data_IF_134266281082
#
_entry.id   IF_134266281082
#
_cell.length_a   1.000
_cell.length_b   1.000
_cell.length_c   1.000
_cell.angle_alpha   90.00
_cell.angle_beta   90.00
_cell.angle_gamma   90.00
#
_symmetry.space_group_name_H-M   'P 1'
#
loop_
_entity.id
_entity.type
_entity.pdbx_description
1 polymer ?
#
# COMPACT_ATOMS: atom_id res chain seq x y z
N UNK A 1 0.79 -23.07 -23.01
CA UNK A 1 2.07 -21.88 -22.24
C UNK A 1 1.86 -20.82 -23.04
N UNK A 2 1.43 -19.84 -21.90
CA UNK A 2 0.79 -18.53 -22.27
C UNK A 2 2.16 -17.24 -22.63
N UNK A 3 2.11 -16.05 -23.55
CA UNK A 3 3.18 -15.36 -23.85
C UNK A 3 3.29 -14.39 -23.36
N UNK A 4 2.82 -14.52 -22.07
CA UNK A 4 2.56 -13.58 -20.59
C UNK A 4 3.72 -13.83 -19.49
N UNK A 5 4.23 -14.66 -19.40
CA UNK A 5 5.07 -15.15 -18.38
C UNK A 5 6.26 -14.69 -18.27
N UNK A 6 6.89 -14.31 -19.63
CA UNK A 6 8.40 -13.79 -20.13
C UNK A 6 8.68 -12.78 -19.24
N UNK A 7 7.57 -11.56 -19.37
CA UNK A 7 7.45 -10.34 -18.85
C UNK A 7 7.82 -10.22 -17.27
N UNK A 8 6.98 -10.71 -16.22
CA UNK A 8 7.11 -11.37 -15.02
C UNK A 8 8.08 -11.43 -14.35
N UNK A 9 8.60 -12.77 -15.36
CA UNK A 9 10.29 -13.41 -15.04
C UNK A 9 11.23 -11.59 -14.95
N UNK A 10 11.50 -11.57 -15.93
CA UNK A 10 12.18 -10.20 -16.32
C UNK A 10 12.38 -8.90 -15.55
N UNK A 11 11.09 -8.70 -14.76
CA UNK A 11 10.86 -7.43 -14.02
C UNK A 11 11.44 -7.99 -12.86
N UNK A 12 11.08 -8.89 -12.44
CA UNK A 12 11.49 -9.75 -10.86
C UNK A 12 12.86 -9.92 -10.76
N UNK A 13 14.03 -9.99 -12.49
CA UNK A 13 15.12 -10.49 -12.34
C UNK A 13 16.17 -8.96 -12.47
N UNK A 14 14.99 -8.14 -13.40
CA UNK A 14 15.81 -6.88 -13.20
C UNK A 14 15.48 -6.18 -11.24
N UNK A 15 14.68 -6.19 -10.87
CA UNK A 15 14.69 -5.29 -9.28
C UNK A 15 15.53 -6.39 -8.53
N UNK A 16 16.43 -7.60 -8.94
CA UNK A 16 17.37 -8.10 -7.96
C UNK A 16 18.31 -7.73 -8.43
N UNK A 17 18.97 -7.50 -9.53
CA UNK A 17 19.90 -7.25 -9.99
C UNK A 17 20.16 -5.57 -9.49
N UNK A 18 19.17 -4.81 -9.68
CA UNK A 18 19.09 -3.01 -8.92
C UNK A 18 19.38 -3.53 -7.10
N UNK A 19 18.50 -4.41 -7.00
CA UNK A 19 18.91 -4.37 -5.21
C UNK A 19 20.56 -4.92 -5.20
N UNK A 20 20.55 -5.99 -5.82
CA UNK A 20 22.20 -6.38 -5.47
C UNK A 20 23.65 -5.23 -6.31
N UNK A 21 22.81 -4.51 -6.76
CA UNK A 21 24.00 -3.37 -7.22
C UNK A 21 23.62 -2.18 -6.51
N UNK A 22 22.94 -1.96 -5.88
CA UNK A 22 22.51 -0.98 -4.28
C UNK A 22 22.85 -1.74 -3.36
N UNK A 23 23.16 -3.06 -2.99
CA UNK A 23 23.79 -3.71 -1.95
C UNK A 23 25.05 -3.90 -1.98
N UNK A 24 26.24 -3.92 -3.19
CA UNK A 24 27.13 -3.65 -3.73
C UNK A 24 27.87 -2.17 -3.44
N UNK A 25 27.07 -1.14 -3.70
CA UNK A 25 27.31 0.32 -3.53
C UNK A 25 27.35 0.51 -1.98
N UNK A 26 26.18 0.17 -1.14
CA UNK A 26 26.50 0.23 0.44
C UNK A 26 27.29 -0.60 0.42
N UNK A 27 27.99 -2.14 0.54
CA UNK A 27 28.97 -3.04 0.75
C UNK A 27 30.33 -1.96 0.51
N UNK A 28 30.24 -1.25 -0.85
CA UNK A 28 31.68 -0.57 -1.12
C UNK A 28 31.57 1.14 0.13
N UNK A 29 30.33 1.59 0.09
CA UNK A 29 30.62 3.06 0.54
C UNK A 29 30.58 3.02 2.02
N UNK A 30 29.60 1.71 2.75
CA UNK A 30 30.10 1.99 4.57
C UNK A 30 30.67 1.19 4.74
N UNK A 31 31.28 -0.03 3.88
CA UNK A 31 32.82 -0.67 4.80
C UNK A 31 33.48 -0.68 3.69
N UNK A 32 33.83 0.41 3.13
CA UNK A 32 35.29 1.18 2.68
C UNK A 32 36.19 1.30 3.83
N UNK A 33 37.35 0.30 4.44
CA UNK A 33 37.93 0.39 5.28
C UNK A 33 38.53 1.43 5.49
N UNK A 34 37.84 2.53 6.11
CA UNK A 34 38.53 3.37 6.86
C UNK A 34 40.28 3.20 6.78
N UNK A 35 40.98 3.49 6.12
CA UNK A 35 42.40 3.85 5.68
C UNK A 35 42.90 3.50 7.12
N UNK A 36 43.40 2.23 7.13
CA UNK A 36 44.08 1.87 8.43
C UNK A 36 44.91 2.72 8.53
N UNK A 37 44.68 4.07 10.22
CA UNK A 37 45.42 4.76 10.68
C UNK A 37 46.90 3.52 10.73
N UNK A 38 48.33 3.91 10.28
CA UNK A 38 49.18 3.13 10.34
C UNK A 38 48.77 3.40 12.17
N UNK A 39 49.11 2.65 12.80
CA UNK A 39 49.28 2.62 14.27
C UNK A 39 51.12 2.25 14.26
N UNK A 40 51.73 3.30 13.93
CA UNK A 40 52.98 3.23 14.37
C UNK A 40 53.28 2.77 15.69
N UNK A 41 53.05 1.03 15.87
CA UNK A 41 53.24 0.52 16.88
C UNK A 41 54.74 0.70 17.27
N UNK A 42 55.35 1.43 18.33
CA UNK A 42 56.18 1.57 18.97
C UNK A 42 57.34 1.97 18.00
N UNK A 43 57.68 2.52 16.75
CA UNK A 43 59.15 2.96 16.14
C UNK A 43 59.13 3.45 17.42
N UNK A 44 59.78 2.81 18.25
CA UNK A 44 61.31 2.96 18.68
C UNK A 44 62.02 3.17 17.34
N UNK A 45 62.43 4.03 16.87
CA UNK A 45 63.10 5.12 15.95
C UNK A 45 64.29 4.48 16.84
N UNK A 46 65.18 3.26 17.12
CA UNK A 46 66.34 2.71 17.04
C UNK A 46 66.58 3.81 15.67
N UNK A 47 67.32 4.83 16.39
CA UNK A 47 67.93 6.40 16.04
C UNK A 47 69.39 5.20 15.38
N UNK A 48 69.99 4.20 14.36
CA UNK A 48 70.77 4.52 14.05
C UNK A 48 71.88 5.05 14.48
N UNK A 49 72.44 4.82 15.45
CA UNK A 49 73.56 5.58 15.84
C UNK A 49 74.59 4.96 15.10
N UNK A 50 74.64 6.27 13.98
CA UNK A 50 75.51 6.44 12.72
C UNK A 50 76.65 7.01 13.41
N UNK A 51 77.76 6.05 13.89
CA UNK A 51 78.91 6.71 14.30
C UNK A 51 79.66 7.13 13.31
N UNK A 52 79.84 8.78 13.45
CA UNK A 52 80.50 8.87 12.11
C UNK A 52 81.99 8.88 12.08
N UNK A 53 82.89 8.32 10.96
CA UNK A 53 83.78 8.14 11.24
C UNK A 53 84.94 9.66 10.76
N UNK A 54 84.81 9.88 11.77
CA UNK A 54 85.88 11.20 11.78
C UNK A 54 85.72 11.87 13.34
N UNK A 55 87.12 11.96 14.04
CA UNK A 55 87.38 12.28 15.27
C UNK A 55 86.99 13.50 15.27
N UNK A 56 85.89 13.97 15.82
CA UNK A 56 85.06 15.39 16.04
C UNK A 56 85.04 14.84 17.47
N UNK A 57 86.22 15.41 17.87
CA UNK A 57 86.15 15.53 19.63
C UNK A 57 85.00 15.62 20.35
N UNK A 58 84.58 14.65 20.90
CA UNK A 58 83.46 14.88 22.46
C UNK A 58 83.81 15.56 23.14
N UNK A 59 83.53 17.71 22.62
CA UNK A 59 83.24 18.56 23.39
C UNK A 59 81.92 19.12 23.84
N UNK A 60 81.10 18.02 23.69
CA UNK A 60 79.74 18.39 24.16
C UNK A 60 79.79 17.89 25.40
N UNK A 61 79.90 18.80 26.51
CA UNK A 61 79.80 18.54 27.84
C UNK A 61 78.51 17.64 28.07
N UNK A 62 78.99 16.22 29.26
CA UNK A 62 77.96 15.44 29.13
C UNK A 62 76.83 16.34 30.23
N UNK A 63 76.58 17.50 31.00
CA UNK A 63 75.88 18.27 30.94
C UNK A 63 75.08 19.02 29.88
N UNK A 64 75.62 18.85 28.54
CA UNK A 64 74.75 19.27 27.45
C UNK A 64 74.03 18.20 26.52
N UNK A 65 74.48 17.07 26.58
CA UNK A 65 73.92 15.77 26.24
C UNK A 65 72.32 15.14 26.95
N UNK A 66 72.77 15.76 28.99
CA UNK A 66 71.65 15.68 29.58
C UNK A 66 70.73 16.68 29.53
N UNK A 67 71.01 17.67 29.09
CA UNK A 67 70.04 18.84 28.88
C UNK A 67 69.32 18.77 27.49
N UNK A 68 70.02 18.10 26.70
CA UNK A 68 69.29 17.74 25.50
C UNK A 68 67.85 17.14 25.57
N UNK A 69 68.59 15.55 26.09
CA UNK A 69 67.44 14.40 26.24
C UNK A 69 66.43 14.78 26.97
N UNK A 70 66.83 15.92 28.40
CA UNK A 70 65.61 16.41 29.08
C UNK A 70 64.78 17.40 28.67
N UNK A 71 65.29 17.93 27.77
CA UNK A 71 64.33 19.24 26.68
C UNK A 71 63.42 18.05 26.12
N UNK A 72 63.82 16.70 25.33
CA UNK A 72 63.24 16.22 24.41
C UNK A 72 62.10 15.37 25.23
N UNK A 73 62.77 14.83 26.57
CA UNK A 73 61.82 14.20 26.98
C UNK A 73 60.68 15.20 27.86
N UNK A 74 60.67 16.45 27.91
CA UNK A 74 59.91 17.40 28.34
C UNK A 74 59.19 17.80 26.68
N UNK A 75 59.27 17.57 25.52
CA UNK A 75 58.33 17.71 24.59
C UNK A 75 57.52 16.57 24.07
N UNK A 76 58.27 15.16 24.24
CA UNK A 76 57.52 14.09 24.14
C UNK A 76 56.40 14.14 25.58
N UNK A 77 56.61 14.45 26.75
CA UNK A 77 55.28 14.67 27.43
C UNK A 77 54.93 15.41 27.62
N UNK A 78 54.42 16.72 26.95
CA UNK A 78 53.74 17.65 26.54
C UNK A 78 52.79 17.34 25.48
N UNK A 79 53.42 16.86 24.19
CA UNK A 79 52.62 15.94 23.25
C UNK A 79 51.95 15.18 23.23
N UNK A 80 52.29 14.18 24.47
CA UNK A 80 51.58 12.93 25.04
C UNK A 80 50.18 13.19 25.71
N UNK A 81 50.47 14.68 26.79
CA UNK A 81 49.42 15.41 27.11
C UNK A 81 48.51 16.03 26.91
N UNK A 82 49.18 16.02 25.50
CA UNK A 82 47.87 17.23 24.51
C UNK A 82 46.97 15.95 23.87
N UNK A 83 48.18 15.23 23.32
CA UNK A 83 47.41 14.00 22.39
C UNK A 83 46.26 13.00 23.30
N UNK A 84 46.28 13.09 24.49
CA UNK A 84 45.49 12.44 25.59
C UNK A 84 44.12 13.16 25.51
N UNK A 85 44.63 14.80 25.68
CA UNK A 85 43.13 15.36 26.18
C UNK A 85 42.48 15.44 24.66
N UNK A 86 42.83 15.94 23.36
CA UNK A 86 42.37 15.28 22.24
C UNK A 86 41.67 13.93 22.01
N UNK A 87 41.83 12.93 22.68
CA UNK A 87 41.32 11.79 22.80
C UNK A 87 40.08 11.95 23.29
N UNK A 88 39.94 12.58 24.68
CA UNK A 88 39.21 12.64 25.59
C UNK A 88 37.73 13.41 24.76
N UNK A 89 38.38 14.54 24.44
CA UNK A 89 37.50 15.50 23.43
C UNK A 89 36.72 14.90 22.46
N UNK A 90 37.34 13.57 22.08
CA UNK A 90 36.70 13.01 20.96
C UNK A 90 35.45 12.35 21.29
N UNK A 91 36.42 11.44 22.07
CA UNK A 91 35.24 10.51 23.29
C UNK A 91 33.92 11.24 23.90
N UNK A 92 34.34 12.32 24.41
CA UNK A 92 33.20 13.15 24.90
C UNK A 92 32.46 13.93 23.18
N UNK A 93 32.85 14.30 22.28
CA UNK A 93 31.73 14.21 21.11
C UNK A 93 31.00 12.77 20.02
N UNK A 94 31.63 11.82 20.49
CA UNK A 94 32.03 10.47 20.31
C UNK A 94 30.08 9.65 21.10
N UNK A 95 30.53 10.31 22.10
CA UNK A 95 29.21 9.91 23.23
C UNK A 95 27.87 10.88 23.07
N UNK A 96 28.59 12.28 23.26
CA UNK A 96 27.06 12.76 22.64
C UNK A 96 26.09 12.42 21.20
N UNK A 97 27.07 12.14 20.32
CA UNK A 97 26.73 11.63 19.14
C UNK A 97 25.71 10.53 19.05
N UNK A 98 26.32 9.30 19.97
CA UNK A 98 25.64 8.32 20.37
C UNK A 98 24.15 8.69 21.05
N UNK A 99 24.17 9.35 22.01
CA UNK A 99 22.73 9.64 22.65
C UNK A 99 22.00 10.77 21.47
N UNK A 100 22.22 11.60 21.00
CA UNK A 100 21.91 12.00 19.72
C UNK A 100 21.10 11.13 18.66
N UNK A 101 21.82 9.68 18.78
CA UNK A 101 21.81 8.86 17.65
C UNK A 101 20.51 7.56 18.26
N UNK A 102 20.84 7.73 19.34
CA UNK A 102 19.49 6.78 20.41
C UNK A 102 17.95 7.71 20.72
N UNK A 103 17.64 8.85 20.66
CA UNK A 103 16.82 9.42 20.28
C UNK A 103 16.04 9.80 19.15
N UNK A 104 16.82 10.12 18.18
CA UNK A 104 16.42 9.38 16.76
C UNK A 104 16.06 8.31 16.50
N UNK A 105 16.58 7.39 17.23
CA UNK A 105 15.99 5.40 16.80
C UNK A 105 14.65 5.67 17.73
N UNK A 106 14.93 6.00 19.21
CA UNK A 106 13.48 5.80 19.97
C UNK A 106 12.34 6.72 18.74
N UNK A 107 12.46 8.04 18.27
CA UNK A 107 11.66 8.86 17.38
C UNK A 107 10.77 8.10 16.70
N UNK A 108 12.14 7.20 15.36
CA UNK A 108 11.68 6.16 14.46
C UNK A 108 10.57 5.24 14.94
N UNK A 109 11.27 4.52 15.60
CA UNK A 109 10.59 3.42 16.26
C UNK A 109 9.12 3.56 16.88
N UNK A 110 8.84 5.07 17.52
CA UNK A 110 7.27 5.47 17.77
C UNK A 110 6.74 5.49 16.37
N UNK A 111 7.59 6.21 15.24
CA UNK A 111 6.69 6.34 13.92
C UNK A 111 6.14 5.20 12.97
N UNK A 112 7.48 4.17 13.17
CA UNK A 112 7.13 2.65 12.69
C UNK A 112 5.81 2.52 13.37
N UNK A 113 5.79 1.79 15.15
CA UNK A 113 4.81 1.57 15.35
C UNK A 113 3.47 1.85 15.53
N UNK A 114 3.54 3.87 15.12
CA UNK A 114 2.18 4.04 14.50
C UNK A 114 1.65 3.67 13.32
N UNK A 115 2.75 3.93 12.84
CA UNK A 115 2.46 3.15 11.37
C UNK A 115 1.81 1.81 10.77
N UNK A 116 1.90 1.26 11.36
CA UNK A 116 2.16 -0.07 11.48
C UNK A 116 0.89 -0.21 12.25
N UNK A 117 -0.07 0.41 13.36
CA UNK A 117 -1.36 0.19 13.62
C UNK A 117 -2.22 1.26 12.74
N UNK A 118 -1.80 2.10 12.13
CA UNK A 118 -2.59 2.23 10.54
C UNK A 118 -2.91 1.76 9.51
N UNK A 119 -1.51 1.08 9.45
CA UNK A 119 -2.00 -0.18 8.61
C UNK A 119 -2.58 -1.24 8.83
N UNK A 120 -2.70 -1.64 10.02
CA UNK A 120 -3.28 -2.92 10.56
C UNK A 120 -4.84 -2.56 10.43
N UNK A 121 -5.27 -1.23 11.01
CA UNK A 121 -6.89 -0.43 10.83
C UNK A 121 -6.95 -0.75 9.45
N UNK A 122 -6.15 0.12 8.20
CA UNK A 122 -6.84 0.31 6.99
C UNK A 122 -6.91 -1.42 6.59
N UNK A 123 -6.18 -2.94 6.75
CA UNK A 123 -6.24 -3.71 6.09
C UNK A 123 -7.89 -4.28 7.25
N UNK A 124 -7.99 -3.85 8.74
CA UNK A 124 -9.65 -4.32 9.04
C UNK A 124 -10.74 -3.83 8.07
N UNK A 125 -10.69 -2.58 8.36
CA UNK A 125 -11.25 -1.63 7.32
C UNK A 125 -11.73 -2.42 5.83
N UNK A 126 -10.76 -2.89 5.33
CA UNK A 126 -10.60 -3.36 4.04
C UNK A 126 -11.35 -4.75 3.83
N UNK A 127 -11.03 -5.43 5.06
CA UNK A 127 -11.87 -6.91 5.27
C UNK A 127 -13.63 -6.26 5.63
N UNK A 128 -13.17 -5.34 6.20
CA UNK A 128 -14.72 -5.07 6.68
C UNK A 128 -15.79 -4.72 5.47
N UNK A 129 -14.85 -3.84 4.75
CA UNK A 129 -15.39 -3.33 2.90
C UNK A 129 -15.83 -4.56 2.64
N UNK A 130 -15.48 -5.34 2.42
CA UNK A 130 -15.28 -6.76 1.48
C UNK A 130 -16.24 -7.29 1.87
N UNK A 131 -16.61 -7.80 3.40
CA UNK A 131 -17.78 -8.38 3.95
C UNK A 131 -18.99 -7.42 3.81
N UNK A 132 -19.57 -6.54 3.84
CA UNK A 132 -20.54 -5.53 4.13
C UNK A 132 -20.62 -5.66 2.37
N UNK A 133 -19.99 -5.23 1.36
CA UNK A 133 -20.51 -5.20 -0.08
C UNK A 133 -20.81 -6.66 -0.68
N UNK A 134 -20.69 -8.17 0.05
CA UNK A 134 -21.02 -8.80 0.36
C UNK A 134 -22.34 -9.22 0.20
N UNK A 135 -22.18 -9.25 1.84
CA UNK A 135 -23.80 -8.92 2.37
C UNK A 135 -24.69 -7.92 1.69
N UNK A 136 -24.41 -7.12 1.46
CA UNK A 136 -25.11 -5.41 0.27
C UNK A 136 -25.58 -6.16 -0.80
N UNK A 137 -24.93 -7.19 -1.69
CA UNK A 137 -24.37 -7.71 -2.78
C UNK A 137 -25.92 -8.80 -2.70
N UNK A 138 -25.85 -9.74 -1.67
CA UNK A 138 -26.50 -11.18 -1.75
C UNK A 138 -27.94 -10.42 -1.44
N UNK A 139 -28.04 -9.32 -0.43
CA UNK A 139 -29.75 -8.93 -0.30
C UNK A 139 -29.99 -8.37 -1.92
N UNK A 140 -29.09 -7.11 -2.04
CA UNK A 140 -30.14 -6.99 -3.42
C UNK A 140 -29.93 -7.84 -4.36
N UNK A 141 -29.36 -8.82 -4.93
CA UNK A 141 -29.58 -10.36 -5.63
C UNK A 141 -30.97 -11.12 -5.20
N UNK A 142 -31.32 -11.18 -3.90
CA UNK A 142 -32.43 -11.63 -3.38
C UNK A 142 -33.44 -10.87 -3.92
N UNK A 143 -33.61 -9.10 -3.77
CA UNK A 143 -34.67 -8.30 -3.49
C UNK A 143 -35.05 -8.27 -5.38
N UNK A 144 -34.23 -8.20 -6.09
CA UNK A 144 -34.03 -8.33 -7.61
C UNK A 144 -34.79 -9.60 -7.94
N UNK A 145 -34.47 -10.69 -7.44
CA UNK A 145 -34.81 -12.43 -7.67
C UNK A 145 -36.29 -12.09 -7.40
N UNK A 146 -36.63 -11.95 -6.42
CA UNK A 146 -38.11 -11.37 -5.70
C UNK A 146 -38.99 -10.16 -6.94
N UNK A 147 -38.39 -9.18 -7.13
CA UNK A 147 -39.09 -8.51 -7.96
C UNK A 147 -39.52 -8.61 -9.50
N UNK A 148 -38.23 -9.86 -9.81
CA UNK A 148 -38.34 -10.87 -11.35
C UNK A 148 -39.42 -11.51 -10.80
N UNK A 149 -39.50 -12.39 -10.20
CA UNK A 149 -40.30 -13.46 -10.14
C UNK A 149 -42.09 -12.67 -9.92
N UNK A 150 -41.95 -11.31 -8.93
CA UNK A 150 -43.61 -10.71 -8.91
C UNK A 150 -43.79 -10.62 -10.58
N UNK A 151 -42.53 -9.91 -11.36
CA UNK A 151 -42.89 -9.14 -12.57
C UNK A 151 -43.58 -10.80 -13.33
N UNK A 152 -42.60 -11.83 -13.43
CA UNK A 152 -42.95 -12.71 -14.25
C UNK A 152 -44.70 -13.03 -13.83
N UNK A 153 -44.74 -13.23 -12.52
CA UNK A 153 -46.70 -13.29 -12.36
C UNK A 153 -47.19 -12.50 -12.74
N UNK A 154 -47.26 -11.00 -12.32
CA UNK A 154 -47.77 -10.40 -13.38
C UNK A 154 -48.40 -10.30 -14.80
N UNK A 155 -46.93 -10.67 -15.17
CA UNK A 155 -47.39 -10.71 -16.98
C UNK A 155 -47.77 -11.97 -17.28
N UNK A 156 -47.83 -13.04 -16.11
CA UNK A 156 -49.17 -13.92 -16.58
C UNK A 156 -50.00 -13.92 -16.54
N UNK A 157 -50.48 -13.37 -14.91
CA UNK A 157 -51.83 -12.36 -15.04
C UNK A 157 -52.17 -11.63 -16.10
N UNK A 158 -51.84 -11.16 -16.63
CA UNK A 158 -51.89 -10.00 -17.33
C UNK A 158 -51.96 -10.78 -18.80
N UNK A 159 -51.42 -12.19 -18.92
CA UNK A 159 -51.68 -13.10 -19.95
C UNK A 159 -53.44 -13.64 -20.09
N UNK A 160 -53.93 -13.87 -18.66
CA UNK A 160 -55.02 -14.54 -18.54
C UNK A 160 -56.10 -13.18 -19.54
N UNK A 161 -55.89 -11.56 -19.29
CA UNK A 161 -56.87 -10.81 -19.08
C UNK A 161 -57.23 -10.24 -20.78
N UNK A 162 -55.67 -10.20 -21.71
CA UNK A 162 -55.42 -9.30 -22.28
C UNK A 162 -56.24 -9.90 -23.67
N UNK A 163 -56.89 -9.64 -24.30
CA UNK A 163 -57.73 -9.91 -25.36
C UNK A 163 -57.90 -11.25 -25.96
N UNK A 164 -58.55 -12.26 -24.87
CA UNK A 164 -58.91 -12.80 -25.07
C UNK A 164 -60.09 -13.00 -25.69
N UNK A 165 -61.04 -12.60 -25.66
CA UNK A 165 -62.35 -12.80 -26.17
C UNK A 165 -61.75 -12.57 -27.88
N UNK A 166 -61.31 -11.64 -28.23
CA UNK A 166 -60.62 -11.34 -29.84
C UNK A 166 -60.12 -12.66 -30.22
N UNK A 167 -59.17 -13.15 -29.37
CA UNK A 167 -58.37 -14.54 -29.98
C UNK A 167 -59.12 -16.04 -29.85
N UNK A 168 -60.11 -15.88 -29.08
CA UNK A 168 -61.20 -17.37 -28.87
C UNK A 168 -62.18 -16.89 -29.76
N UNK A 169 -62.62 -15.72 -30.18
CA UNK A 169 -63.67 -15.37 -31.35
C UNK A 169 -62.89 -16.02 -32.71
N UNK A 170 -61.82 -15.20 -32.92
CA UNK A 170 -60.59 -16.28 -34.03
C UNK A 170 -60.98 -17.67 -33.97
N UNK A 171 -60.69 -18.08 -33.02
CA UNK A 171 -60.58 -19.95 -32.97
C UNK A 171 -61.70 -20.04 -33.06
N UNK A 172 -63.24 -19.80 -32.50
CA UNK A 172 -64.60 -20.39 -33.06
C UNK A 172 -64.33 -20.20 -34.47
N UNK A 173 -64.49 -18.85 -35.06
CA UNK A 173 -64.29 -18.61 -36.23
C UNK A 173 -63.47 -19.35 -37.32
N UNK A 174 -62.64 -20.02 -37.25
CA UNK A 174 -61.98 -20.93 -37.69
C UNK A 174 -61.95 -22.53 -37.57
N UNK A 175 -63.04 -22.56 -36.22
CA UNK A 175 -63.10 -23.88 -36.08
C UNK A 175 -64.44 -24.30 -37.06
N UNK A 176 -65.45 -22.69 -37.23
CA UNK A 176 -66.65 -23.18 -37.67
C UNK A 176 -66.48 -22.83 -39.36
N UNK A 177 -65.09 -21.96 -39.85
CA UNK A 177 -64.79 -22.54 -41.22
C UNK A 177 -63.97 -23.65 -41.94
N UNK A 178 -64.05 -24.29 -41.03
CA UNK A 178 -63.36 -26.06 -41.10
C UNK A 178 -64.93 -26.88 -41.02
N UNK A 179 -65.51 -26.41 -40.06
CA UNK A 179 -66.80 -27.44 -40.34
C UNK A 179 -67.51 -27.00 -41.75
N UNK A 180 -67.49 -25.68 -42.00
CA UNK A 180 -68.08 -25.30 -43.55
C UNK A 180 -67.59 -26.15 -44.55
N UNK A 181 -66.15 -25.99 -44.15
CA UNK A 181 -65.61 -26.82 -45.45
C UNK A 181 -65.68 -28.09 -45.57
N UNK A 182 -66.01 -29.05 -44.60
CA UNK A 182 -65.43 -30.23 -44.52
C UNK A 182 -67.04 -30.79 -44.55
N UNK A 183 -68.22 -30.32 -43.95
CA UNK A 183 -69.21 -30.82 -43.61
C UNK A 183 -70.30 -30.15 -44.30
N UNK A 184 -70.60 -29.00 -44.81
CA UNK A 184 -71.42 -27.70 -45.64
C UNK A 184 -71.33 -27.66 -47.02
N UNK A 185 -70.38 -27.22 -47.56
CA UNK A 185 -69.48 -27.03 -48.67
C UNK A 185 -69.96 -27.67 -49.84
N UNK A 186 -70.91 -27.85 -50.41
CA UNK A 186 -71.64 -28.49 -51.29
C UNK A 186 -71.18 -28.65 -52.99
N UNK A 187 -70.20 -27.57 -53.36
CA UNK A 187 -69.25 -27.34 -54.47
C UNK A 187 -67.73 -26.81 -53.97
N UNK A 188 -66.73 -27.09 -55.10
CA UNK A 188 -65.57 -26.72 -54.96
C UNK A 188 -65.59 -25.21 -55.02
N UNK A 189 -66.37 -24.08 -55.44
CA UNK A 189 -66.55 -22.66 -55.21
C UNK A 189 -66.15 -22.46 -53.97
N UNK A 190 -67.64 -22.97 -53.49
CA UNK A 190 -67.54 -23.00 -51.50
C UNK A 190 -66.38 -23.26 -50.90
N UNK A 191 -65.73 -24.51 -51.51
CA UNK A 191 -64.75 -24.72 -50.30
C UNK A 191 -64.06 -23.58 -50.13
N UNK A 192 -63.11 -23.48 -51.71
CA UNK A 192 -62.40 -22.63 -52.22
C UNK A 192 -62.21 -20.78 -51.20
N UNK A 193 -63.91 -20.49 -51.07
CA UNK A 193 -64.19 -19.65 -50.81
C UNK A 193 -63.63 -19.65 -49.06
N UNK A 194 -64.70 -20.88 -48.49
CA UNK A 194 -64.39 -20.89 -46.85
C UNK A 194 -62.56 -21.45 -46.21
N UNK A 195 -62.12 -21.59 -47.11
CA UNK A 195 -60.60 -22.25 -47.54
C UNK A 195 -59.81 -20.87 -47.26
N UNK A 196 -60.39 -19.61 -48.27
CA UNK A 196 -59.71 -18.27 -48.33
C UNK A 196 -60.02 -17.58 -47.33
N UNK A 197 -60.97 -17.21 -46.35
CA UNK A 197 -61.82 -16.99 -45.12
C UNK A 197 -60.75 -17.38 -44.28
N UNK A 198 -60.65 -18.53 -44.05
CA UNK A 198 -59.97 -19.38 -42.81
C UNK A 198 -58.46 -18.98 -42.61
N UNK A 199 -57.70 -18.69 -44.35
CA UNK A 199 -56.86 -18.06 -44.34
C UNK A 199 -56.76 -16.89 -44.02
N UNK A 200 -57.04 -15.89 -44.19
CA UNK A 200 -57.45 -14.56 -43.92
C UNK A 200 -57.23 -14.45 -42.14
N UNK A 201 -58.62 -15.32 -41.51
CA UNK A 201 -58.85 -15.73 -40.39
C UNK A 201 -57.40 -15.95 -39.24
N UNK A 202 -56.57 -16.82 -40.17
CA UNK A 202 -55.23 -17.86 -39.75
C UNK A 202 -54.27 -16.38 -39.29
N UNK A 203 -54.17 -15.53 -40.25
CA UNK A 203 -53.54 -14.61 -40.83
C UNK A 203 -53.39 -13.80 -39.63
N UNK A 204 -54.55 -12.92 -39.66
CA UNK A 204 -55.34 -11.99 -38.27
C UNK A 204 -54.95 -12.83 -36.97
N UNK A 205 -55.54 -14.27 -36.63
CA UNK A 205 -54.91 -14.49 -35.37
C UNK A 205 -53.27 -14.78 -34.94
N UNK A 206 -52.09 -14.78 -36.56
CA UNK A 206 -51.14 -14.68 -35.76
C UNK A 206 -50.78 -13.34 -35.43
N UNK A 207 -51.00 -12.29 -36.76
CA UNK A 207 -50.99 -10.54 -36.23
C UNK A 207 -51.11 -10.26 -35.07
N UNK A 208 -52.04 -11.18 -33.95
CA UNK A 208 -52.31 -10.23 -32.90
C UNK A 208 -51.37 -11.05 -32.38
N UNK A 209 -51.06 -12.54 -32.00
CA UNK A 209 -50.37 -12.78 -31.18
C UNK A 209 -48.66 -12.61 -31.19
N UNK A 210 -48.35 -11.97 -32.45
CA UNK A 210 -47.34 -11.15 -32.85
C UNK A 210 -47.10 -10.01 -32.33
N UNK A 211 -48.39 -8.97 -32.49
CA UNK A 211 -48.34 -7.86 -31.40
C UNK A 211 -48.39 -8.25 -30.17
N UNK A 212 -49.28 -8.92 -29.57
CA UNK A 212 -49.00 -9.11 -27.84
C UNK A 212 -47.79 -9.57 -27.38
N UNK A 213 -47.28 -10.37 -27.92
CA UNK A 213 -45.55 -10.75 -27.94
C UNK A 213 -44.79 -9.98 -27.64
N UNK A 214 -44.57 -8.92 -28.87
CA UNK A 214 -44.08 -7.36 -28.81
C UNK A 214 -43.98 -6.66 -27.80
N UNK A 215 -45.48 -6.35 -27.43
CA UNK A 215 -45.74 -5.27 -26.90
C UNK A 215 -45.27 -5.54 -24.93
N UNK A 216 -45.33 -7.47 -25.06
CA UNK A 216 -44.70 -8.23 -23.28
C UNK A 216 -43.27 -7.77 -23.46
N UNK A 217 -42.67 -8.28 -24.32
CA UNK A 217 -41.70 -8.39 -24.31
C UNK A 217 -40.88 -7.06 -24.31
N UNK A 218 -41.18 -5.76 -24.79
CA UNK A 218 -40.97 -4.77 -25.04
C UNK A 218 -40.99 -4.11 -23.60
N UNK A 219 -42.19 -4.33 -22.37
CA UNK A 219 -42.77 -3.86 -21.15
C UNK A 219 -41.50 -4.63 -20.33
N UNK A 220 -41.59 -6.06 -20.48
CA UNK A 220 -40.21 -7.05 -19.71
C UNK A 220 -39.37 -6.27 -19.92
N UNK A 221 -38.57 -6.38 -20.69
CA UNK A 221 -37.26 -5.84 -21.24
C UNK A 221 -37.13 -4.38 -20.32
N UNK A 222 -37.70 -3.17 -20.71
CA UNK A 222 -38.05 -2.02 -20.28
C UNK A 222 -37.86 -2.12 -18.56
N UNK A 223 -38.86 -2.98 -17.60
CA UNK A 223 -39.37 -3.22 -16.36
C UNK A 223 -37.97 -3.85 -15.94
N UNK A 224 -37.05 -4.97 -16.36
CA UNK A 224 -36.11 -5.60 -16.04
C UNK A 224 -34.72 -5.00 -16.71
N UNK A 225 -34.63 -3.97 -17.39
CA UNK A 225 -33.82 -3.38 -17.19
C UNK A 225 -33.58 -1.60 -16.02
N UNK A 226 -34.76 -1.76 -15.92
CA UNK A 226 -35.09 -0.82 -14.75
C UNK A 226 -34.37 -0.93 -13.02
N UNK A 227 -35.10 -2.70 -13.53
CA UNK A 227 -34.45 -3.07 -12.01
C UNK A 227 -33.04 -3.35 -11.79
N UNK A 228 -32.54 -3.79 -13.16
CA UNK A 228 -31.08 -3.96 -13.03
C UNK A 228 -29.88 -2.60 -12.74
N UNK A 229 -31.06 -1.79 -13.23
CA UNK A 229 -30.19 -0.31 -13.04
C UNK A 229 -30.45 0.19 -11.17
N UNK A 230 -31.20 0.18 -10.85
CA UNK A 230 -32.10 0.52 -10.18
C UNK A 230 -30.55 -0.37 -8.69
N UNK A 231 -30.78 -2.02 -9.02
CA UNK A 231 -29.98 -2.75 -8.22
C UNK A 231 -28.44 -1.91 -8.40
N UNK A 232 -27.80 -1.70 -9.30
CA UNK A 232 -26.40 -1.23 -9.97
C UNK A 232 -26.07 0.15 -9.30
N UNK A 233 -27.42 1.27 -9.16
CA UNK A 233 -27.46 2.57 -8.63
C UNK A 233 -26.80 2.57 -6.77
N UNK A 234 -27.78 1.21 -6.74
CA UNK A 234 -28.05 0.86 -5.04
C UNK A 234 -26.67 0.41 -4.75
N UNK A 235 -26.18 -0.38 -5.45
CA UNK A 235 -25.18 -1.24 -4.76
C UNK A 235 -23.95 0.06 -5.16
N UNK A 236 -24.01 0.88 -5.66
CA UNK A 236 -22.53 1.52 -6.03
C UNK A 236 -22.82 2.86 -4.75
N UNK A 237 -23.79 3.63 -4.64
CA UNK A 237 -24.00 4.30 -3.42
C UNK A 237 -23.69 3.68 -2.41
N UNK A 238 -23.88 2.55 -1.92
CA UNK A 238 -23.51 1.78 -0.57
C UNK A 238 -21.81 1.72 -1.04
N UNK A 239 -21.43 1.72 -1.94
CA UNK A 239 -20.14 1.27 -1.69
C UNK A 239 -19.16 2.45 -1.49
N UNK A 240 -20.04 3.69 -2.42
CA UNK A 240 -19.55 5.39 -1.96
C UNK A 240 -19.45 5.42 -0.56
N UNK A 241 -20.74 5.17 0.16
CA UNK A 241 -20.64 5.74 1.53
C UNK A 241 -19.83 4.78 2.37
N UNK A 242 -19.56 3.28 2.31
CA UNK A 242 -18.65 2.82 2.99
C UNK A 242 -16.88 3.33 3.08
N UNK A 243 -16.61 3.78 1.44
CA UNK A 243 -15.37 4.51 1.68
C UNK A 243 -15.68 5.88 2.16
N UNK A 244 -16.35 6.72 1.74
CA UNK A 244 -16.23 7.62 2.50
C UNK A 244 -16.21 7.53 3.87
N UNK A 245 -17.22 6.56 5.10
CA UNK A 245 -16.89 6.46 5.95
C UNK A 245 -15.42 5.95 6.81
N UNK A 246 -14.95 4.74 5.53
CA UNK A 246 -13.64 4.69 5.70
C UNK A 246 -12.07 5.28 5.71
N UNK A 247 -12.92 6.75 4.84
CA UNK A 247 -12.01 7.84 4.72
C UNK A 247 -11.55 8.49 5.55
N UNK A 248 -12.66 8.84 6.10
CA UNK A 248 -13.17 9.80 7.31
C UNK A 248 -12.37 8.90 8.78
N UNK A 249 -12.52 7.82 9.15
CA UNK A 249 -11.49 7.00 10.20
C UNK A 249 -10.53 7.29 10.05
N UNK A 250 -9.90 6.97 8.85
CA UNK A 250 -8.66 6.23 8.45
C UNK A 250 -7.84 8.16 8.70
N UNK A 251 -8.45 9.32 8.41
CA UNK A 251 -8.58 10.80 8.46
C UNK A 251 -8.65 10.95 9.70
N UNK A 252 -9.31 10.54 10.64
CA UNK A 252 -9.19 11.35 12.30
C UNK A 252 -7.86 10.24 12.66
N UNK A 253 -7.46 8.72 12.77
CA UNK A 253 -6.85 8.35 13.03
C UNK A 253 -5.34 8.66 12.90
N UNK A 254 -5.46 9.18 11.53
CA UNK A 254 -3.75 10.41 10.96
C UNK A 254 -3.98 11.31 11.59
N UNK A 255 -4.09 12.19 11.91
CA UNK A 255 -4.60 13.00 12.83
C UNK A 255 -4.13 13.12 13.81
N UNK A 256 -4.67 12.03 14.80
CA UNK A 256 -4.56 11.73 16.14
C UNK A 256 -3.22 10.81 16.46
N UNK A 257 -2.61 10.29 15.54
CA UNK A 257 -1.23 9.85 15.53
C UNK A 257 -0.63 11.36 14.94
N UNK A 258 -0.57 11.96 14.15
CA UNK A 258 0.17 13.35 13.99
C UNK A 258 0.77 14.38 14.63
N UNK A 259 -0.66 14.06 16.23
CA UNK A 259 -0.77 15.01 16.98
C UNK A 259 0.03 14.55 18.29
N UNK A 260 0.68 13.05 18.54
CA UNK A 260 0.87 12.13 19.53
C UNK A 260 2.53 12.17 19.23
N UNK A 261 2.62 12.09 17.92
CA UNK A 261 4.28 12.31 17.29
C UNK A 261 4.62 13.61 17.57
N UNK A 262 3.95 14.59 17.35
CA UNK A 262 4.26 16.01 17.68
C UNK A 262 4.73 16.14 19.02
N UNK A 263 4.23 15.59 20.06
CA UNK A 263 3.96 15.73 21.79
C UNK A 263 5.76 15.15 22.33
N UNK A 264 5.25 13.63 21.00
CA UNK A 264 6.62 12.67 21.48
C UNK A 264 7.75 13.41 21.06
N UNK A 265 7.86 13.91 19.82
CA UNK A 265 8.81 15.14 19.32
C UNK A 265 9.22 16.37 20.59
N UNK A 266 8.05 16.91 20.91
CA UNK A 266 9.00 17.86 21.99
C UNK A 266 9.07 17.07 23.15
N UNK A 267 8.80 16.43 23.47
CA UNK A 267 9.51 15.49 24.74
C UNK A 267 10.70 14.93 24.79
N UNK A 268 11.06 14.34 23.36
CA UNK A 268 12.28 13.76 23.18
C UNK A 268 13.34 14.61 22.91
N UNK A 269 12.92 15.59 22.32
CA UNK A 269 13.87 16.62 22.13
C UNK A 269 13.93 17.04 23.61
N UNK A 270 13.30 17.27 24.30
CA UNK A 270 13.76 18.29 25.62
C UNK A 270 14.55 17.40 26.23
N UNK A 271 14.38 15.94 26.16
CA UNK A 271 15.18 14.94 26.95
C UNK A 271 16.56 14.80 26.30
N UNK A 272 16.29 15.02 25.15
CA UNK A 272 17.78 14.90 24.51
C UNK A 272 18.50 16.15 24.91
N UNK A 273 17.65 17.33 24.77
CA UNK A 273 18.69 18.55 25.41
C UNK A 273 19.26 18.27 26.68
N UNK A 274 18.91 17.90 27.51
CA UNK A 274 19.19 17.83 28.81
C UNK A 274 20.31 16.42 29.52
N UNK A 275 19.73 15.36 28.88
CA UNK A 275 20.84 14.30 28.84
C UNK A 275 22.11 14.89 28.33
N UNK A 276 22.23 15.41 26.83
CA UNK A 276 23.21 16.00 26.37
C UNK A 276 24.01 17.16 27.66
N UNK A 277 23.29 18.08 27.86
CA UNK A 277 24.08 18.92 28.76
C UNK A 277 24.53 18.37 29.94
N UNK A 278 23.57 17.65 30.47
CA UNK A 278 24.24 16.64 31.28
C UNK A 278 25.59 16.02 31.36
N UNK A 279 25.17 15.20 30.15
CA UNK A 279 26.82 14.48 29.61
C UNK A 279 27.93 15.14 29.52
N UNK A 280 27.64 16.27 28.95
CA UNK A 280 28.94 17.06 28.80
C UNK A 280 29.23 17.80 29.84
N UNK A 281 28.66 18.19 30.64
CA UNK A 281 29.52 18.72 31.98
C UNK A 281 29.95 17.51 32.76
N UNK A 282 29.32 16.66 32.65
CA UNK A 282 30.27 15.55 33.04
C UNK A 282 31.50 14.76 33.05
N UNK A 283 31.44 15.01 31.14
CA UNK A 283 32.84 14.89 30.55
C UNK A 283 33.37 15.88 30.67
N UNK A 284 33.04 17.41 30.76
CA UNK A 284 34.29 18.84 30.80
C UNK A 284 34.85 18.29 32.44
N UNK A 285 34.27 17.99 33.39
CA UNK A 285 34.86 17.83 35.03
C UNK A 285 35.58 16.69 34.60
N UNK A 286 35.21 15.48 33.59
CA UNK A 286 35.65 14.36 34.28
C UNK A 286 37.57 15.14 33.63
N UNK A 287 36.99 15.70 32.38
CA UNK A 287 38.42 16.18 31.80
C UNK A 287 39.50 17.45 32.41
N UNK A 288 39.05 18.28 32.84
CA UNK A 288 39.02 18.84 34.58
C UNK A 288 40.13 18.05 35.11
N UNK A 289 39.39 17.50 35.57
CA UNK A 289 39.76 16.65 36.97
C UNK A 289 41.29 16.04 36.75
N UNK A 290 40.82 14.93 35.21
CA UNK A 290 42.23 14.35 35.00
C UNK A 290 43.31 15.69 34.57
N UNK A 291 43.14 16.64 34.52
CA UNK A 291 44.13 17.60 33.96
C UNK A 291 44.61 18.40 34.90
N UNK A 292 43.79 18.14 36.46
CA UNK A 292 44.69 18.74 37.62
C UNK A 292 45.22 17.32 38.31
N UNK A 293 44.69 16.20 37.99
CA UNK A 293 45.31 14.93 39.19
C UNK A 293 46.72 13.91 38.44
N UNK A 294 46.74 14.45 36.93
CA UNK A 294 47.59 13.66 36.48
C UNK A 294 48.62 14.83 35.64
N UNK A 295 48.58 16.06 36.06
CA UNK A 295 49.64 16.82 35.01
C UNK A 295 49.63 18.56 35.35
#
# INVERSE_FOLDING_TARGET
>A
MDKHDYHFISLKFLTAILLALIFAFLFIYVFTPQQREEYSTYSLQKRELGFPESPVIFDSDPQTMEVAMAAEKSRFQEELRERSFELMQQSRESMLAVISANHLERMNGLREERMLTLEAEQRRLAEREDNLLQEKRQQLEADLSQELQQLRQEIRNQYSDFNQEQIRDNYLEMINLRLKIEFIARTESERKEYQQQLEKVKAEQQALMAEKNSQLNESISSRTSTLIMNFNQQYAAYREQIRAEHQQILSEQRQEIENELAQAREEIKSDLASTREQKSAEMEQLIENTREKYY
#
